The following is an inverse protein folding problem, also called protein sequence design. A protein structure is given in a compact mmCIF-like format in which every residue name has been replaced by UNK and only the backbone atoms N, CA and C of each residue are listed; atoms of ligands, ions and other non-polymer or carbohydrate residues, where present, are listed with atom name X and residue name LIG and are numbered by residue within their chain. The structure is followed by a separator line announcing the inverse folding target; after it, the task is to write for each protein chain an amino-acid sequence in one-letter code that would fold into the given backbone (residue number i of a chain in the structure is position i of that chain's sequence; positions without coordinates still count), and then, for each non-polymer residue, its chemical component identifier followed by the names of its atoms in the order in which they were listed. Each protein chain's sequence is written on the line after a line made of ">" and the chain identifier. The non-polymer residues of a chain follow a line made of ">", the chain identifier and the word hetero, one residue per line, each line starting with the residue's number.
data_IF_140814421215
#
_entry.id   IF_140814421215
#
_cell.length_a   1.000
_cell.length_b   1.000
_cell.length_c   1.000
_cell.angle_alpha   90.00
_cell.angle_beta   90.00
_cell.angle_gamma   90.00
#
_symmetry.space_group_name_H-M   'P 1'
#
loop_
_entity.id
_entity.type
_entity.pdbx_description
1 polymer ?
#
# COMPACT_ATOMS: atom_id res chain seq x y z
N UNK A 1 -13.16 -3.84 12.52
CA UNK A 1 -13.67 -4.41 11.89
C UNK A 1 -13.55 -6.39 12.94
N UNK A 2 -14.10 -6.22 13.96
CA UNK A 2 -13.67 -7.43 14.89
C UNK A 2 -14.60 -8.53 14.76
N UNK A 3 -14.15 -9.26 14.21
CA UNK A 3 -14.59 -10.73 13.64
C UNK A 3 -14.56 -11.79 13.94
N UNK A 4 -15.43 -12.86 14.71
CA UNK A 4 -16.60 -13.22 14.32
C UNK A 4 -17.67 -13.41 15.04
N UNK A 5 -19.09 -13.49 14.52
CA UNK A 5 -20.12 -14.07 15.64
C UNK A 5 -19.88 -15.47 15.53
N UNK A 6 -19.07 -16.60 14.68
CA UNK A 6 -19.10 -18.07 14.76
C UNK A 6 -17.91 -18.25 13.64
N UNK A 7 -16.86 -19.28 13.81
CA UNK A 7 -15.94 -19.52 13.27
C UNK A 7 -14.65 -18.82 13.74
N UNK A 8 -13.38 -18.75 13.18
CA UNK A 8 -12.12 -17.88 12.85
C UNK A 8 -12.03 -17.03 12.38
N UNK A 9 -11.28 -15.51 12.85
CA UNK A 9 -10.86 -14.74 11.87
C UNK A 9 -9.29 -14.62 11.68
N UNK A 10 -8.98 -14.30 10.28
CA UNK A 10 -7.61 -14.04 10.34
C UNK A 10 -7.31 -12.99 10.94
N UNK A 11 -8.42 -12.17 11.32
CA UNK A 11 -7.86 -10.83 11.14
C UNK A 11 -7.70 -10.05 12.60
N UNK A 12 -7.03 -9.76 12.91
CA UNK A 12 -6.64 -9.37 14.53
C UNK A 12 -6.54 -7.89 14.07
N UNK A 13 -8.09 -7.00 15.57
CA UNK A 13 -8.27 -5.41 15.18
C UNK A 13 -7.08 -5.17 16.34
N UNK A 14 -6.55 -5.39 17.43
CA UNK A 14 -5.82 -5.02 17.80
C UNK A 14 -4.63 -3.53 17.63
N UNK A 15 -4.22 -4.05 16.67
CA UNK A 15 -3.06 -3.16 16.29
C UNK A 15 -4.37 -1.15 15.65
N UNK A 16 -5.44 -1.69 15.18
CA UNK A 16 -6.07 -0.30 14.53
C UNK A 16 -6.58 -0.14 15.71
N UNK A 17 -7.03 -0.84 16.89
CA UNK A 17 -7.60 -0.32 18.35
C UNK A 17 -6.65 0.36 18.75
N UNK A 18 -5.16 -0.37 19.17
CA UNK A 18 -3.73 0.26 19.89
C UNK A 18 -4.02 1.95 19.19
N UNK A 19 -3.74 2.19 17.76
CA UNK A 19 -3.76 3.28 16.77
C UNK A 19 -4.53 4.08 17.39
N UNK A 20 -5.55 3.93 17.47
CA UNK A 20 -6.94 4.97 18.03
C UNK A 20 -6.72 5.71 18.91
N UNK A 21 -6.25 4.62 20.02
CA UNK A 21 -5.83 4.97 21.35
C UNK A 21 -4.88 5.44 21.66
N UNK A 22 -3.46 5.37 21.13
CA UNK A 22 -1.84 5.76 21.06
C UNK A 22 -2.17 7.79 20.27
N UNK A 23 -3.28 7.89 19.23
CA UNK A 23 -3.34 9.21 18.63
C UNK A 23 -4.24 10.01 19.73
N UNK A 24 -5.32 9.36 20.46
CA UNK A 24 -5.84 10.22 21.31
C UNK A 24 -5.20 10.54 22.96
N UNK A 25 -4.00 9.65 23.14
CA UNK A 25 -3.41 9.71 24.15
C UNK A 25 -2.02 10.93 23.48
N UNK A 26 -2.12 11.19 22.74
CA UNK A 26 -0.96 12.27 22.12
C UNK A 26 -1.85 13.28 21.77
N UNK A 27 -3.41 13.83 21.53
CA UNK A 27 -4.39 14.65 21.62
C UNK A 27 -4.83 14.74 20.33
N UNK A 28 -4.49 13.41 19.34
CA UNK A 28 -5.60 13.72 17.94
C UNK A 28 -6.84 12.94 18.57
N UNK A 29 -7.87 14.12 17.63
CA UNK A 29 -9.21 13.83 17.65
C UNK A 29 -9.53 12.47 16.89
N UNK A 30 -9.00 11.16 17.84
CA UNK A 30 -9.90 10.15 17.67
C UNK A 30 -11.08 9.80 17.89
N UNK A 31 -11.47 8.89 17.09
CA UNK A 31 -13.23 8.30 17.91
C UNK A 31 -13.36 6.51 17.30
N UNK A 32 -13.41 5.85 18.79
CA UNK A 32 -14.10 4.63 17.65
C UNK A 32 -15.25 4.70 18.09
N UNK A 33 -16.09 3.88 16.63
CA UNK A 33 -17.54 3.80 16.51
C UNK A 33 -17.91 2.40 16.58
N UNK A 34 -18.72 1.78 17.57
CA UNK A 34 -19.04 0.32 17.47
C UNK A 34 -20.34 0.49 16.36
N UNK A 35 -20.38 -0.51 15.20
CA UNK A 35 -20.92 -0.62 13.93
C UNK A 35 -21.32 -2.06 13.65
N UNK A 36 -22.22 -2.24 13.47
CA UNK A 36 -22.57 -3.51 12.72
C UNK A 36 -22.75 -4.04 11.32
N UNK A 37 -22.44 -2.95 10.58
CA UNK A 37 -22.68 -2.61 8.98
C UNK A 37 -21.90 -4.00 8.08
N UNK A 38 -21.27 -4.65 8.71
CA UNK A 38 -20.68 -5.83 8.01
C UNK A 38 -21.54 -6.82 7.56
N UNK A 39 -22.43 -6.82 8.41
CA UNK A 39 -23.66 -8.15 8.65
C UNK A 39 -24.83 -7.51 7.83
N UNK A 40 -25.19 -6.15 7.12
CA UNK A 40 -25.96 -6.16 7.04
C UNK A 40 -26.42 -6.78 5.39
N UNK A 41 -25.81 -7.49 4.86
CA UNK A 41 -25.21 -8.21 3.27
C UNK A 41 -25.09 -9.44 3.64
N UNK A 42 -25.56 -10.05 2.46
CA UNK A 42 -24.95 -11.47 2.59
C UNK A 42 -24.42 -11.90 1.32
N UNK A 43 -22.81 -12.49 1.69
CA UNK A 43 -22.62 -13.16 2.49
C UNK A 43 -21.63 -11.95 3.15
N UNK A 44 -21.22 -11.79 4.31
CA UNK A 44 -21.00 -10.70 5.76
C UNK A 44 -19.82 -10.51 5.51
N UNK A 45 -19.55 -9.17 4.96
CA UNK A 45 -18.34 -8.46 4.16
C UNK A 45 -18.99 -7.08 4.27
N UNK A 46 -17.78 -6.00 3.71
CA UNK A 46 -18.33 -4.99 2.61
C UNK A 46 -18.14 -4.90 1.34
N UNK A 47 -19.20 -4.69 0.83
CA UNK A 47 -19.07 -4.69 -1.02
C UNK A 47 -18.30 -3.92 -1.63
N UNK A 48 -17.67 -2.95 -1.20
CA UNK A 48 -16.50 -1.77 -2.03
C UNK A 48 -15.93 -1.25 -0.76
N UNK A 49 -14.91 -1.05 -0.81
CA UNK A 49 -13.47 -0.74 -0.30
C UNK A 49 -13.71 0.22 0.41
N UNK A 50 -15.13 1.22 0.53
CA UNK A 50 -15.63 2.46 0.67
C UNK A 50 -16.42 2.29 1.97
N UNK A 51 -17.13 1.19 1.43
CA UNK A 51 -18.10 0.70 2.77
C UNK A 51 -18.00 1.09 4.22
N UNK A 52 -16.63 0.70 4.76
CA UNK A 52 -16.06 1.34 5.96
C UNK A 52 -16.47 2.66 6.34
N UNK A 53 -16.70 3.58 5.56
CA UNK A 53 -16.93 5.13 5.13
C UNK A 53 -18.47 5.42 5.70
N UNK A 54 -19.26 4.12 5.68
CA UNK A 54 -20.41 4.35 5.90
C UNK A 54 -21.06 5.18 7.59
N UNK A 55 -20.35 4.79 8.71
CA UNK A 55 -20.20 5.38 10.00
C UNK A 55 -19.52 6.88 10.31
N UNK A 56 -18.65 7.13 8.99
CA UNK A 56 -18.57 8.24 8.79
C UNK A 56 -19.36 9.51 8.41
N UNK A 57 -19.75 9.11 7.51
CA UNK A 57 -20.97 9.63 6.69
C UNK A 57 -22.39 10.18 7.23
N UNK A 58 -22.77 8.79 8.42
CA UNK A 58 -23.90 9.16 9.30
C UNK A 58 -23.52 10.46 10.81
N UNK A 59 -21.76 10.18 10.67
CA UNK A 59 -21.45 11.05 11.64
C UNK A 59 -20.57 12.20 11.70
N UNK A 60 -21.07 12.70 9.97
CA UNK A 60 -20.53 13.67 9.59
C UNK A 60 -20.44 15.18 9.58
N UNK A 61 -22.30 15.33 10.57
CA UNK A 61 -22.89 16.46 10.70
C UNK A 61 -22.04 16.82 12.29
N UNK A 62 -22.29 15.89 12.72
CA UNK A 62 -21.33 15.74 14.37
C UNK A 62 -19.48 16.05 14.35
N UNK A 63 -19.10 16.08 13.34
CA UNK A 63 -17.72 16.38 13.60
C UNK A 63 -17.50 17.53 12.41
N UNK A 64 -18.67 18.14 12.01
CA UNK A 64 -18.43 19.18 10.86
C UNK A 64 -17.72 18.61 9.85
N UNK A 65 -18.18 17.59 8.95
CA UNK A 65 -16.76 17.55 7.65
C UNK A 65 -17.36 17.68 6.75
N UNK A 66 -16.04 18.22 5.72
CA UNK A 66 -16.52 18.70 4.20
C UNK A 66 -16.13 17.58 3.42
N UNK A 67 -15.23 16.26 3.89
CA UNK A 67 -14.86 15.08 2.90
C UNK A 67 -14.22 14.49 3.82
N UNK A 68 -14.25 12.97 3.36
CA UNK A 68 -14.33 12.04 4.11
C UNK A 68 -12.62 11.16 3.11
N UNK A 69 -11.07 10.63 4.24
CA UNK A 69 -10.40 10.76 3.40
C UNK A 69 -10.26 8.93 3.07
N UNK A 70 -9.54 8.29 1.98
CA UNK A 70 -9.49 7.08 1.94
C UNK A 70 -7.79 6.46 1.77
N UNK A 71 -7.70 6.04 1.94
CA UNK A 71 -5.72 5.52 1.69
C UNK A 71 -5.55 4.82 0.22
N UNK A 72 -6.03 5.21 -1.29
CA UNK A 72 -5.39 4.92 -2.38
C UNK A 72 -4.47 5.16 -2.66
N UNK A 73 -3.10 4.42 -2.66
CA UNK A 73 -2.23 5.07 -3.02
C UNK A 73 -1.48 4.90 -4.71
N UNK A 74 -0.37 5.31 -5.47
CA UNK A 74 -0.03 5.89 -6.62
C UNK A 74 -0.27 4.68 -7.34
N UNK A 75 -0.18 3.18 -6.78
CA UNK A 75 -0.14 1.75 -7.41
C UNK A 75 -1.39 1.58 -8.09
N UNK A 76 -2.14 2.17 -7.06
CA UNK A 76 -3.42 2.04 -6.68
C UNK A 76 -4.23 3.13 -8.04
N UNK A 77 -3.96 4.04 -7.55
CA UNK A 77 -4.92 5.53 -9.09
C UNK A 77 -4.09 5.67 -9.56
N UNK A 78 -2.66 5.34 -9.91
CA UNK A 78 -2.55 5.57 -11.27
C UNK A 78 -1.93 4.01 -12.32
N UNK A 79 -2.12 3.15 -11.47
CA UNK A 79 -1.84 1.67 -12.19
C UNK A 79 -0.17 1.16 -12.55
N UNK A 80 0.78 1.96 -11.89
CA UNK A 80 2.09 1.55 -12.01
C UNK A 80 3.21 0.51 -11.00
N UNK A 81 2.07 -0.33 -10.44
CA UNK A 81 2.04 -1.41 -9.72
C UNK A 81 1.40 -2.52 -10.82
N UNK A 82 0.57 -2.39 -11.75
CA UNK A 82 0.26 -3.16 -12.82
C UNK A 82 0.45 -2.83 -13.90
N UNK A 83 0.14 -3.56 -15.11
CA UNK A 83 0.27 -3.68 -16.46
C UNK A 83 0.25 -2.30 -16.96
N UNK A 84 -0.42 -1.11 -17.11
CA UNK A 84 -1.01 -0.32 -17.56
C UNK A 84 -0.98 0.75 -16.77
N UNK A 85 -0.82 2.15 -16.92
CA UNK A 85 -1.42 3.31 -16.48
C UNK A 85 -2.59 3.34 -17.00
N UNK A 86 -3.19 4.28 -15.14
CA UNK A 86 -4.91 4.99 -15.57
C UNK A 86 -4.39 6.04 -15.12
N UNK A 87 -5.84 6.98 -15.45
CA UNK A 87 -5.90 7.67 -14.88
C UNK A 87 -7.25 8.01 -13.85
N UNK A 88 -6.98 7.62 -12.74
CA UNK A 88 -8.49 6.74 -11.81
C UNK A 88 -9.34 8.73 -11.52
N UNK A 89 -8.32 9.70 -11.51
CA UNK A 89 -9.18 11.03 -11.23
C UNK A 89 -11.03 10.95 -12.62
N UNK A 90 -10.69 10.27 -13.86
CA UNK A 90 -11.70 10.07 -15.03
C UNK A 90 -12.23 8.56 -15.37
N UNK A 91 -11.64 7.94 -13.80
CA UNK A 91 -12.23 6.53 -14.31
C UNK A 91 -13.46 6.41 -13.37
N UNK A 92 -14.15 4.98 -13.87
CA UNK A 92 -15.88 4.79 -13.32
C UNK A 92 -15.89 4.95 -11.81
N UNK A 93 -14.72 4.12 -11.34
CA UNK A 93 -14.34 4.06 -9.74
C UNK A 93 -15.00 5.33 -8.66
N UNK A 94 -14.15 6.59 -9.75
CA UNK A 94 -14.10 7.66 -8.78
C UNK A 94 -14.98 8.45 -9.06
N UNK A 95 -15.73 8.59 -10.24
CA UNK A 95 -16.85 8.80 -10.91
C UNK A 95 -18.35 8.37 -10.32
N UNK A 96 -18.14 7.24 -10.26
CA UNK A 96 -19.51 6.68 -9.65
C UNK A 96 -19.25 7.21 -8.05
N UNK A 97 -18.36 7.09 -7.28
CA UNK A 97 -18.59 7.73 -5.82
C UNK A 97 -18.32 8.46 -4.91
N UNK A 98 -17.39 9.61 -5.94
CA UNK A 98 -17.19 10.96 -6.21
C UNK A 98 -18.62 11.56 -5.73
N UNK A 99 -19.60 11.18 -7.31
CA UNK A 99 -21.33 12.00 -7.02
C UNK A 99 -21.98 11.45 -6.20
N UNK A 100 -21.44 9.80 -5.59
CA UNK A 100 -22.08 9.70 -4.42
C UNK A 100 -22.26 10.07 -2.89
N UNK A 101 -20.88 10.54 -2.63
CA UNK A 101 -20.32 11.60 -1.45
C UNK A 101 -20.96 13.00 -1.37
N UNK A 102 -21.08 13.39 -2.98
CA UNK A 102 -21.52 14.76 -3.37
C UNK A 102 -22.98 14.90 -2.95
N UNK A 103 -23.86 13.59 -3.43
CA UNK A 103 -25.32 13.59 -2.91
C UNK A 103 -25.91 13.54 -1.89
N UNK A 104 -24.89 13.41 -0.68
CA UNK A 104 -24.81 14.40 0.58
C UNK A 104 -24.08 15.00 1.33
N UNK A 105 -23.53 15.82 0.51
CA UNK A 105 -22.83 17.26 0.76
C UNK A 105 -21.09 17.03 1.10
N UNK A 106 -20.97 15.80 1.00
CA UNK A 106 -19.42 15.26 1.35
C UNK A 106 -18.21 14.93 0.14
N UNK A 107 -17.54 15.18 0.23
CA UNK A 107 -16.16 14.82 -0.50
C UNK A 107 -15.46 13.72 -0.79
N UNK A 108 -15.64 12.74 -1.74
CA UNK A 108 -14.29 11.77 -1.36
C UNK A 108 -12.89 12.58 -1.71
N UNK A 109 -12.46 12.40 -0.68
CA UNK A 109 -10.90 12.82 -0.26
C UNK A 109 -10.20 11.85 -0.68
N UNK A 110 -8.51 11.76 -1.47
CA UNK A 110 -7.64 10.56 -1.85
C UNK A 110 -6.50 10.70 -1.54
N UNK A 111 -6.13 11.52 -0.37
CA UNK A 111 -4.67 12.36 -0.23
C UNK A 111 -3.37 11.39 -0.71
N UNK A 112 -3.04 10.48 -0.29
CA UNK A 112 -2.43 9.32 -0.74
C UNK A 112 -2.46 9.07 -2.37
N UNK A 113 -3.29 9.19 -2.93
CA UNK A 113 -3.33 8.60 -4.58
C UNK A 113 -2.31 9.00 -5.42
N UNK A 114 -1.10 10.03 -5.12
CA UNK A 114 0.21 10.69 -5.65
C UNK A 114 1.06 10.15 -4.67
N UNK A 115 0.89 9.17 -4.52
CA UNK A 115 2.47 8.65 -3.09
C UNK A 115 2.32 7.22 -3.22
N UNK A 116 3.29 6.66 -3.41
CA UNK A 116 3.50 5.67 -4.03
C UNK A 116 3.35 4.66 -2.59
N UNK A 117 3.44 2.99 -2.37
CA UNK A 117 3.95 2.36 -1.53
C UNK A 117 5.26 2.79 -0.55
N UNK A 118 6.09 3.30 -0.97
CA UNK A 118 7.80 3.57 -0.88
C UNK A 118 7.18 5.10 -0.59
N UNK A 119 7.29 5.77 -1.10
CA UNK A 119 6.89 7.19 -0.73
C UNK A 119 6.22 7.04 0.81
N UNK A 120 4.62 6.12 1.00
CA UNK A 120 4.24 5.74 2.60
C UNK A 120 5.07 5.16 3.48
N UNK A 121 6.08 4.71 2.95
CA UNK A 121 7.24 4.18 4.08
C UNK A 121 7.88 5.16 4.73
N UNK A 122 8.13 6.16 3.75
CA UNK A 122 9.19 7.23 4.30
C UNK A 122 8.31 8.51 4.81
N UNK A 123 6.90 8.48 4.72
CA UNK A 123 5.66 8.93 5.59
C UNK A 123 6.08 8.61 6.88
N UNK A 124 6.31 6.90 6.93
CA UNK A 124 5.46 6.89 8.46
C UNK A 124 7.31 6.82 9.05
N UNK A 125 8.34 6.49 8.36
CA UNK A 125 9.74 6.69 9.21
C UNK A 125 9.54 8.10 10.23
N UNK A 126 9.43 8.86 9.13
CA UNK A 126 9.68 10.76 9.49
C UNK A 126 8.53 10.85 10.13
N UNK A 127 7.37 10.31 10.49
CA UNK A 127 6.33 11.01 11.29
C UNK A 127 6.57 11.08 12.24
N UNK A 128 6.00 11.78 13.08
CA UNK A 128 5.65 11.42 14.92
C UNK A 128 5.03 10.73 14.95
N UNK A 129 3.67 10.32 14.05
CA UNK A 129 3.00 9.20 14.70
C UNK A 129 2.95 7.70 14.12
N UNK A 130 4.46 7.93 12.94
CA UNK A 130 4.10 6.65 12.51
C UNK A 130 4.50 5.57 13.41
N UNK A 131 5.25 5.15 14.60
CA UNK A 131 5.09 4.65 15.71
C UNK A 131 3.77 3.74 15.65
N UNK A 132 2.49 4.47 15.54
CA UNK A 132 1.09 3.32 15.33
C UNK A 132 0.96 2.67 13.92
N UNK A 133 1.56 3.06 12.93
CA UNK A 133 1.40 2.43 11.63
C UNK A 133 1.10 1.25 11.62
N UNK A 134 0.46 0.12 11.42
CA UNK A 134 0.83 -1.16 10.96
C UNK A 134 -0.15 -1.57 9.91
N UNK A 135 0.56 -1.75 8.79
CA UNK A 135 -0.17 -2.44 7.51
C UNK A 135 -0.53 -3.68 7.83
N UNK A 136 0.11 -4.78 8.67
CA UNK A 136 -0.60 -6.40 9.20
C UNK A 136 -1.89 -6.22 9.66
N UNK A 137 -2.58 -6.79 8.93
CA UNK A 137 -4.28 -6.94 9.74
C UNK A 137 -4.22 -8.05 10.60
N UNK A 138 -2.73 -9.00 10.78
CA UNK A 138 -3.47 -10.64 10.41
C UNK A 138 -2.69 -10.63 12.24
N UNK A 139 -1.59 -9.64 12.60
CA UNK A 139 -0.64 -9.46 13.69
C UNK A 139 -1.27 -9.00 14.77
N UNK A 140 -0.56 -9.20 15.94
CA UNK A 140 -0.98 -7.40 16.90
C UNK A 140 -0.05 -6.35 16.67
N UNK A 141 0.31 -5.27 17.19
CA UNK A 141 0.69 -4.04 17.55
C UNK A 141 2.33 -4.74 17.88
N UNK A 142 3.10 -3.95 17.01
CA UNK A 142 4.47 -4.45 16.61
C UNK A 142 4.97 -5.96 16.46
N UNK A 143 3.95 -6.82 16.18
CA UNK A 143 4.10 -8.29 15.82
C UNK A 143 3.30 -8.65 14.64
N UNK A 144 4.10 -8.05 13.42
CA UNK A 144 2.81 -8.13 12.50
C UNK A 144 3.66 -10.01 11.89
N UNK A 145 2.17 -10.75 11.27
CA UNK A 145 1.76 -11.93 10.84
C UNK A 145 3.24 -12.81 10.33
N UNK A 146 4.24 -12.02 9.84
CA UNK A 146 4.93 -12.49 8.61
C UNK A 146 4.95 -13.13 7.83
N UNK A 147 3.51 -13.92 7.17
CA UNK A 147 3.40 -14.64 6.52
C UNK A 147 2.41 -14.20 5.29
N UNK A 148 1.75 -12.97 5.44
CA UNK A 148 1.05 -12.40 4.50
C UNK A 148 2.30 -11.62 3.21
N UNK A 149 1.53 -11.57 1.65
CA UNK A 149 1.78 -10.68 0.77
C UNK A 149 2.21 -9.17 1.42
N UNK A 150 1.44 -8.72 1.92
CA UNK A 150 2.10 -7.57 2.78
C UNK A 150 3.13 -7.45 3.66
N UNK A 151 2.76 -8.17 4.17
CA UNK A 151 4.13 -8.32 5.40
C UNK A 151 5.63 -8.38 4.53
N UNK A 152 5.34 -9.66 3.29
CA UNK A 152 6.76 -9.60 2.69
C UNK A 152 7.24 -8.71 2.13
N UNK A 153 6.64 -7.72 1.39
CA UNK A 153 6.95 -6.85 0.43
C UNK A 153 6.94 -5.36 1.43
N UNK A 154 6.42 -5.37 3.05
CA UNK A 154 6.63 -4.30 3.64
C UNK A 154 8.19 -4.25 4.68
N UNK A 155 8.40 -5.56 4.51
CA UNK A 155 9.74 -5.94 5.41
C UNK A 155 10.78 -5.93 4.33
N UNK A 156 10.84 -6.26 3.14
CA UNK A 156 11.77 -6.25 2.13
C UNK A 156 12.25 -4.69 1.87
N UNK A 157 10.74 -4.06 1.69
CA UNK A 157 10.76 -2.19 1.42
C UNK A 157 11.57 -1.98 2.49
N UNK A 158 11.08 -2.41 3.67
CA UNK A 158 11.81 -1.52 5.02
C UNK A 158 13.15 -1.90 5.19
N UNK A 159 13.71 -3.13 4.51
CA UNK A 159 15.49 -3.00 4.52
C UNK A 159 15.48 -2.43 3.33
N UNK A 160 15.37 -2.31 2.43
CA UNK A 160 15.81 -1.59 0.87
C UNK A 160 15.87 0.19 1.32
N UNK A 161 14.58 0.37 1.99
CA UNK A 161 15.04 1.72 2.79
C UNK A 161 15.86 2.14 4.04
N UNK A 162 16.54 0.90 4.52
CA UNK A 162 17.32 1.16 5.84
C UNK A 162 16.52 1.51 7.03
N UNK A 163 15.39 1.24 7.10
CA UNK A 163 13.95 1.59 8.13
C UNK A 163 14.45 1.02 9.50
N UNK A 164 14.65 1.40 10.34
CA UNK A 164 15.12 0.47 11.85
C UNK A 164 13.93 -0.54 12.47
N UNK A 165 12.70 -0.91 11.71
CA UNK A 165 11.52 -1.30 11.62
C UNK A 165 11.82 -2.87 12.07
N UNK A 166 12.63 -2.75 12.85
CA UNK A 166 12.16 -4.76 13.30
C UNK A 166 12.00 -5.75 12.11
N UNK A 167 13.05 -5.78 11.01
CA UNK A 167 13.09 -6.51 10.23
C UNK A 167 13.54 -7.84 10.53
N UNK A 168 12.78 -9.11 9.74
CA UNK A 168 12.98 -10.21 9.68
C UNK A 168 14.55 -10.52 9.30
N UNK A 169 14.66 -11.71 10.08
CA UNK A 169 16.15 -11.91 10.35
C UNK A 169 16.72 -12.50 8.91
N UNK A 170 15.49 -13.11 8.09
CA UNK A 170 16.09 -13.36 7.00
C UNK A 170 14.95 -13.70 5.72
N UNK A 171 15.43 -13.19 4.62
CA UNK A 171 14.18 -13.69 3.35
C UNK A 171 13.74 -14.86 3.35
N UNK A 172 14.14 -16.12 3.46
CA UNK A 172 13.29 -17.49 3.57
C UNK A 172 12.37 -17.44 5.01
N UNK A 173 12.68 -16.51 5.80
CA UNK A 173 11.35 -16.67 6.86
C UNK A 173 10.08 -16.12 6.48
N UNK A 174 10.21 -15.62 5.50
CA UNK A 174 9.12 -14.81 4.76
C UNK A 174 8.04 -15.36 3.40
N UNK A 175 8.89 -16.59 3.45
CA UNK A 175 8.54 -17.48 1.54
C UNK A 175 7.60 -18.03 2.37
N UNK A 176 6.08 -17.12 2.69
CA UNK A 176 5.19 -18.62 3.02
C UNK A 176 3.96 -18.83 2.09
N UNK A 177 3.88 -20.11 1.58
CA UNK A 177 2.61 -20.42 0.22
C UNK A 177 2.15 -19.16 -0.46
N UNK A 178 1.59 -18.31 0.70
CA UNK A 178 1.00 -17.10 0.50
C UNK A 178 2.12 -16.20 -0.82
N UNK A 179 2.90 -15.94 0.11
CA UNK A 179 4.14 -15.14 -0.67
C UNK A 179 4.67 -15.71 -1.66
N UNK A 180 5.33 -16.61 -1.71
CA UNK A 180 5.56 -17.64 -3.17
C UNK A 180 4.20 -17.73 -3.95
N UNK A 181 3.18 -18.15 -3.88
CA UNK A 181 2.17 -17.95 -4.65
C UNK A 181 2.04 -16.12 -5.63
N UNK A 182 2.23 -15.58 -4.64
CA UNK A 182 2.36 -13.59 -5.22
C UNK A 182 3.56 -13.78 -6.08
N UNK A 183 4.66 -13.92 -5.83
CA UNK A 183 5.88 -13.81 -6.40
C UNK A 183 5.74 -14.62 -7.70
N UNK A 184 4.82 -15.73 -7.73
CA UNK A 184 4.84 -16.22 -9.09
C UNK A 184 3.83 -16.24 -9.39
N UNK A 185 3.07 -15.12 -9.47
CA UNK A 185 2.44 -14.41 -10.29
C UNK A 185 2.68 -13.79 -11.45
N UNK A 186 2.26 -13.60 -12.20
CA UNK A 186 2.56 -12.61 -14.10
C UNK A 186 1.41 -12.06 -14.52
N UNK A 187 1.51 -10.54 -14.33
CA UNK A 187 2.72 -9.65 -13.50
C UNK A 187 2.62 -9.93 -11.20
N UNK A 188 4.09 -9.84 -11.23
CA UNK A 188 3.53 -9.98 -9.69
C UNK A 188 2.48 -8.56 -9.35
N UNK A 189 1.75 -8.98 -8.07
CA UNK A 189 1.29 -7.82 -7.38
C UNK A 189 2.09 -6.65 -6.70
N UNK A 190 2.32 -5.25 -7.29
CA UNK A 190 3.08 -4.39 -6.95
C UNK A 190 4.41 -4.85 -7.12
N UNK A 191 4.39 -5.44 -8.12
CA UNK A 191 5.87 -5.69 -9.28
C UNK A 191 6.84 -4.15 -8.83
N UNK A 192 6.22 -2.85 -9.39
CA UNK A 192 7.61 -2.21 -9.33
C UNK A 192 8.00 -1.60 -7.67
N UNK A 193 7.37 -1.82 -6.71
CA UNK A 193 7.72 -2.12 -4.85
C UNK A 193 8.68 -3.11 -4.79
N UNK A 194 8.56 -4.20 -5.62
CA UNK A 194 9.65 -5.60 -5.37
C UNK A 194 10.20 -5.12 -6.28
N UNK A 195 10.36 -5.11 -7.14
CA UNK A 195 11.73 -4.46 -8.21
C UNK A 195 12.48 -3.17 -7.53
N UNK A 196 11.77 -2.08 -6.90
CA UNK A 196 12.47 -1.28 -6.10
C UNK A 196 13.16 -1.66 -4.93
N UNK A 197 12.47 -2.91 -3.95
CA UNK A 197 13.49 -3.52 -2.69
C UNK A 197 13.88 -4.02 -3.45
N UNK A 198 14.42 -5.12 -4.24
CA UNK A 198 15.62 -5.87 -4.53
C UNK A 198 16.72 -5.25 -4.91
N UNK A 199 16.74 -4.43 -6.13
CA UNK A 199 18.01 -3.36 -6.21
C UNK A 199 18.31 -2.70 -5.01
N UNK A 200 17.60 -2.72 -4.19
CA UNK A 200 18.59 -1.78 -2.84
C UNK A 200 18.58 -2.35 -1.53
N UNK A 201 17.91 -3.53 -1.41
CA UNK A 201 18.20 -4.78 -0.55
C UNK A 201 19.69 -5.16 0.05
N UNK A 202 20.10 -4.52 1.03
CA UNK A 202 21.26 -4.70 1.76
C UNK A 202 21.91 -6.16 1.05
N UNK A 203 23.27 -6.46 1.06
CA UNK A 203 24.07 -7.63 1.13
C UNK A 203 24.25 -7.93 1.51
N UNK A 204 24.88 -7.29 2.93
CA UNK A 204 25.94 -7.30 4.01
C UNK A 204 25.44 -8.57 4.47
N UNK A 205 26.48 -9.33 5.26
CA UNK A 205 25.57 -10.18 5.96
C UNK A 205 24.69 -11.65 5.95
N UNK A 206 24.10 -11.72 4.44
CA UNK A 206 23.39 -12.45 4.08
C UNK A 206 23.47 -14.11 4.23
N UNK A 207 23.18 -14.83 4.19
CA UNK A 207 23.64 -16.49 4.03
C UNK A 207 23.34 -17.11 2.82
N UNK A 208 24.02 -18.05 2.04
CA UNK A 208 23.76 -18.30 0.97
C UNK A 208 22.65 -18.94 0.23
N UNK A 209 21.25 -19.14 1.23
CA UNK A 209 20.42 -19.71 0.39
C UNK A 209 19.41 -18.18 0.38
N UNK A 210 19.28 -17.36 1.59
CA UNK A 210 18.80 -15.92 1.23
C UNK A 210 19.48 -15.50 0.01
N UNK A 211 20.57 -15.21 0.16
CA UNK A 211 21.40 -14.28 -1.42
C UNK A 211 20.95 -14.93 -2.59
N UNK A 212 20.32 -16.33 -2.72
CA UNK A 212 20.47 -17.24 -3.94
C UNK A 212 18.80 -16.74 -4.40
N UNK A 213 18.08 -16.95 -3.38
CA UNK A 213 16.27 -16.18 -3.63
C UNK A 213 16.37 -14.93 -3.66
N UNK A 214 17.58 -13.66 -3.22
CA UNK A 214 17.59 -12.32 -3.77
C UNK A 214 17.81 -12.31 -4.90
N UNK A 215 19.13 -12.83 -5.53
CA UNK A 215 19.48 -13.18 -6.53
C UNK A 215 18.43 -13.38 -7.62
N UNK A 216 17.59 -14.76 -7.66
CA UNK A 216 16.43 -14.98 -8.79
C UNK A 216 15.69 -13.54 -8.24
N UNK A 217 15.14 -13.28 -7.52
CA UNK A 217 13.86 -12.40 -7.00
C UNK A 217 14.69 -11.14 -7.66
N UNK A 218 15.87 -10.56 -7.64
CA UNK A 218 16.57 -9.11 -8.37
C UNK A 218 16.52 -9.46 -9.98
N UNK A 219 16.68 -10.58 -10.55
CA UNK A 219 16.85 -11.30 -12.09
C UNK A 219 15.42 -11.29 -12.81
N UNK A 220 14.65 -11.92 -11.52
CA UNK A 220 12.99 -11.57 -12.54
C UNK A 220 12.55 -10.26 -12.37
N UNK A 221 12.64 -9.49 -11.89
CA UNK A 221 12.76 -7.60 -11.90
C UNK A 221 13.37 -6.80 -12.16
N UNK A 222 14.56 -7.26 -12.77
CA UNK A 222 15.60 -6.36 -13.76
C UNK A 222 15.11 -5.49 -14.37
N UNK A 223 14.19 -6.00 -15.09
CA UNK A 223 13.95 -5.57 -17.04
C UNK A 223 13.48 -4.47 -16.51
N UNK A 224 12.37 -3.81 -15.44
CA UNK A 224 11.64 -3.01 -14.90
C UNK A 224 12.68 -1.60 -15.06
N UNK A 225 12.11 -0.51 -15.38
CA UNK A 225 12.90 0.73 -15.47
C UNK A 225 13.45 1.39 -14.20
N UNK A 226 14.52 2.31 -14.17
CA UNK A 226 14.11 3.18 -12.66
C UNK A 226 13.13 3.59 -12.33
N UNK A 227 13.25 3.41 -11.00
CA UNK A 227 12.13 3.50 -9.90
C UNK A 227 12.17 4.61 -9.27
N UNK A 228 13.20 5.51 -8.75
CA UNK A 228 13.23 6.59 -8.08
C UNK A 228 11.85 7.40 -7.80
N UNK A 229 11.17 7.35 -9.03
CA UNK A 229 10.42 8.67 -8.83
C UNK A 229 8.60 7.92 -7.48
N UNK A 230 9.29 7.10 -7.13
CA UNK A 230 8.37 6.41 -6.07
C UNK A 230 8.77 6.98 -4.66
N UNK A 231 10.24 7.60 -4.54
CA UNK A 231 10.45 8.33 -3.23
C UNK A 231 9.42 9.70 -3.61
N UNK A 232 8.74 10.40 -4.49
CA UNK A 232 8.51 11.43 -4.68
C UNK A 232 7.18 11.92 -4.93
N UNK A 233 6.25 12.72 -4.45
CA UNK A 233 4.91 12.72 -4.85
C UNK A 233 4.38 13.47 -5.83
N UNK A 234 3.79 12.66 -6.78
CA UNK A 234 3.05 13.25 -7.71
C UNK A 234 1.61 13.96 -8.01
N UNK A 235 2.20 15.44 -7.62
CA UNK A 235 1.45 16.44 -7.46
C UNK A 235 0.17 16.55 -8.29
N UNK A 236 -0.15 16.05 -9.55
CA UNK A 236 -1.07 16.69 -10.39
C UNK A 236 -2.47 15.40 -9.16
N UNK A 237 -1.83 14.64 -8.47
CA UNK A 237 -3.20 13.54 -8.12
C UNK A 237 -3.88 14.66 -6.74
N UNK A 238 -3.12 16.00 -6.33
CA UNK A 238 -3.77 17.11 -5.69
C UNK A 238 -5.59 17.62 -6.12
N UNK A 239 -6.02 17.09 -7.08
CA UNK A 239 -7.11 17.17 -7.49
C UNK A 239 -8.19 16.41 -7.09
N UNK A 240 -7.61 15.28 -6.33
CA UNK A 240 -8.38 13.84 -5.21
C UNK A 240 -8.53 14.34 -4.11
N UNK A 241 -7.20 15.79 -3.38
CA UNK A 241 -8.11 16.16 -2.21
C UNK A 241 -9.09 17.45 -2.34
N UNK A 242 -9.89 17.17 -1.39
CA UNK A 242 -10.94 17.98 -0.99
C UNK A 242 -10.24 20.24 -1.03
N UNK A 243 -11.09 20.32 -2.26
CA UNK A 243 -10.70 21.94 -2.30
C UNK A 243 -9.84 22.73 -1.10
N UNK A 244 -10.89 22.82 -0.02
CA UNK A 244 -10.38 23.22 1.35
C UNK A 244 -9.28 22.68 2.48
N UNK A 245 -8.82 21.56 1.67
CA UNK A 245 -7.54 21.40 2.52
C UNK A 245 -6.67 20.87 1.70
N UNK A 246 -6.78 21.75 0.64
CA UNK A 246 -5.52 21.05 -0.88
C UNK A 246 -4.48 21.42 0.13
N UNK A 247 -4.70 23.25 -0.01
CA UNK A 247 -3.39 24.14 0.61
C UNK A 247 -2.71 23.50 1.47
N UNK A 248 -3.27 22.98 2.63
CA UNK A 248 -2.68 22.70 3.71
C UNK A 248 -2.19 21.28 3.40
N UNK A 249 -2.65 20.16 2.72
CA UNK A 249 -2.31 18.85 2.32
C UNK A 249 -1.27 19.09 1.63
N UNK A 250 -0.87 20.08 0.94
CA UNK A 250 0.10 20.41 0.18
C UNK A 250 1.61 21.04 0.81
N UNK A 251 1.29 21.63 1.75
CA UNK A 251 1.90 21.90 3.05
C UNK A 251 2.78 20.98 3.77
N UNK A 252 1.89 19.70 4.10
CA UNK A 252 1.79 18.66 5.03
C UNK A 252 3.01 17.87 4.36
N UNK A 253 2.45 17.66 2.70
CA UNK A 253 3.28 16.05 2.10
C UNK A 253 4.47 16.58 2.21
N UNK A 254 5.25 17.90 1.68
CA UNK A 254 6.35 18.66 1.19
C UNK A 254 6.52 18.23 2.83
N UNK A 255 6.75 18.20 3.52
CA UNK A 255 7.44 18.40 4.74
C UNK A 255 8.06 17.07 4.94
N UNK A 256 8.04 16.06 4.12
CA UNK A 256 8.13 14.37 3.64
C UNK A 256 8.51 14.30 2.58
N UNK A 257 7.97 14.33 1.44
CA UNK A 257 8.37 14.18 0.31
C UNK A 257 8.76 14.97 -0.75
N UNK A 258 9.95 15.04 -1.68
CA UNK A 258 9.54 16.03 -2.95
C UNK A 258 8.71 16.15 -4.15
N UNK A 259 8.41 16.90 -4.55
CA UNK A 259 7.82 17.01 -6.04
C UNK A 259 8.37 16.40 -7.06
N UNK A 260 7.16 15.07 -7.62
CA UNK A 260 8.24 14.58 -8.88
C UNK A 260 8.26 15.65 -9.95
N UNK A 261 9.51 15.78 -10.58
CA UNK A 261 9.39 16.03 -11.63
C UNK A 261 9.03 16.21 -13.14
N UNK A 262 8.74 17.10 -14.03
CA UNK A 262 8.09 16.81 -14.86
C UNK A 262 8.40 15.47 -15.93
N UNK A 263 9.63 14.94 -16.06
CA UNK A 263 10.01 13.63 -16.85
C UNK A 263 9.67 12.87 -16.05
N UNK A 264 10.15 12.36 -14.55
CA UNK A 264 8.99 11.31 -13.61
C UNK A 264 7.61 11.52 -13.55
N UNK A 265 7.16 12.51 -13.69
CA UNK A 265 5.51 12.60 -14.23
C UNK A 265 5.37 11.89 -15.65
N UNK A 266 6.07 12.03 -16.59
CA UNK A 266 5.93 11.65 -17.83
C UNK A 266 6.00 10.08 -17.94
N UNK A 267 6.87 9.58 -17.26
CA UNK A 267 7.07 8.39 -16.79
C UNK A 267 5.76 7.71 -16.19
N UNK A 268 5.18 8.18 -15.13
CA UNK A 268 4.71 7.38 -14.68
C UNK A 268 2.76 7.51 -15.37
N UNK A 269 2.36 8.48 -16.50
CA UNK A 269 1.29 8.97 -17.95
C UNK A 269 1.93 7.45 -18.75
N UNK A 270 3.04 7.28 -18.30
CA UNK A 270 3.35 6.61 -19.52
C UNK A 270 3.71 4.97 -19.24
N UNK A 271 3.21 4.63 -18.14
CA UNK A 271 3.62 3.59 -17.71
C UNK A 271 3.05 2.21 -18.88
N UNK A 272 4.01 1.00 -18.72
CA UNK A 272 3.26 0.12 -19.30
C UNK A 272 4.30 -0.93 -18.89
N UNK A 273 3.84 -2.11 -18.38
CA UNK A 273 4.76 -3.67 -18.56
C UNK A 273 4.91 -4.22 -19.36
N UNK A 274 4.41 -3.65 -20.64
CA UNK A 274 3.79 -4.67 -21.61
C UNK A 274 5.69 -5.24 -22.25
N UNK A 275 6.03 -4.52 -22.32
CA UNK A 275 7.52 -4.72 -23.06
C UNK A 275 8.45 -5.75 -21.97
N UNK A 276 8.21 -5.05 -20.70
CA UNK A 276 8.68 -6.05 -19.73
C UNK A 276 8.25 -7.75 -19.63
N UNK A 277 6.80 -7.64 -19.90
CA UNK A 277 6.45 -8.73 -19.74
C UNK A 277 6.55 -9.34 -20.71
N UNK A 278 6.46 -9.22 -21.98
CA UNK A 278 7.01 -9.46 -23.39
C UNK A 278 8.52 -10.31 -23.27
N UNK A 279 9.25 -9.45 -22.60
CA UNK A 279 11.05 -10.04 -22.62
C UNK A 279 11.04 -11.50 -22.39
N UNK A 280 11.60 -12.29 -23.13
CA UNK A 280 12.07 -13.75 -23.02
C UNK A 280 13.13 -13.80 -22.18
N UNK A 281 14.09 -12.84 -21.45
CA UNK A 281 14.44 -12.85 -20.08
C UNK A 281 13.82 -12.71 -19.00
N UNK A 282 12.85 -12.21 -19.04
CA UNK A 282 11.71 -12.27 -17.76
C UNK A 282 10.64 -13.05 -17.78
N UNK A 283 10.88 -14.09 -19.00
CA UNK A 283 9.87 -14.85 -18.67
C UNK A 283 10.63 -16.08 -18.20
N UNK A 284 12.33 -16.70 -18.91
CA UNK A 284 12.95 -17.10 -18.21
C UNK A 284 13.63 -17.19 -16.78
N UNK A 285 13.37 -15.62 -16.45
CA UNK A 285 13.81 -15.76 -15.00
C UNK A 285 12.75 -16.16 -14.07
N UNK A 286 11.24 -16.14 -14.29
CA UNK A 286 10.15 -16.37 -13.80
C UNK A 286 10.08 -17.83 -14.01
N UNK A 287 10.32 -18.77 -15.40
CA UNK A 287 10.49 -20.33 -14.67
C UNK A 287 11.74 -20.52 -13.68
N UNK A 288 12.74 -19.71 -13.61
CA UNK A 288 13.72 -20.05 -12.54
C UNK A 288 13.25 -19.72 -11.50
N UNK A 289 12.52 -18.91 -11.01
CA UNK A 289 12.27 -18.46 -9.82
C UNK A 289 11.31 -19.56 -9.35
N UNK A 290 10.41 -20.26 -10.58
CA UNK A 290 9.55 -20.87 -9.94
C UNK A 290 10.00 -22.70 -9.55
N UNK A 291 11.21 -22.87 -10.19
CA UNK A 291 11.81 -24.39 -10.56
C UNK A 291 12.32 -24.20 -8.85
N UNK A 292 12.95 -22.99 -8.37
CA UNK A 292 13.70 -22.37 -7.18
C UNK A 292 12.60 -22.72 -6.28
N UNK A 293 11.48 -22.21 -6.14
CA UNK A 293 10.44 -22.63 -5.18
C UNK A 293 9.71 -23.66 -5.11
N UNK A 294 10.00 -24.65 -6.30
CA UNK A 294 9.81 -26.24 -5.95
C UNK A 294 10.57 -27.16 -5.59
N UNK A 295 12.05 -26.72 -5.24
CA UNK A 295 12.92 -27.65 -4.83
C UNK A 295 12.51 -27.93 -3.38
N UNK A 296 12.79 -29.84 -3.46
CA UNK A 296 12.36 -30.14 -2.45
C UNK A 296 12.71 -29.88 -1.01
#
# INVERSE_FOLDING_TARGET
>A
MDRPLKGKSLYNPQAAHLAVESLEDIGYVSKSVQCDLEYVRHPVGFPTDLSNGVPAILLADHFNASSIAFGTVLESAYGIGHERYRDYPIGAHYTFYSTLFNAVGLHLSLPMAGVSEVGTAMIVEKSPIGFVAQSCIRGTMNNPCLKCWKCFRKATLGRALELDSGSPATISSLLSREVKSKLLAYPISHENVVAFSMRRYPREEIDSDDSRILDSLLERVKGISDLDFLTRWYKPSQILVHSSWREDFTHKILDFLEVMPPKESSEIESWSMDSFLADPSTISAHDQLEDLFNEP
#
